data_IF_764926302122
#
_entry.id   IF_764926302122
#
_cell.length_a   1.000
_cell.length_b   1.000
_cell.length_c   1.000
_cell.angle_alpha   90.00
_cell.angle_beta   90.00
_cell.angle_gamma   90.00
#
_symmetry.space_group_name_H-M   'P 1'
#
loop_
_entity.id
_entity.type
_entity.pdbx_description
1 polymer ?
#
# COMPACT_ATOMS: atom_id res chain seq x y z
N UNK A 1 -18.00 27.92 -18.88
CA UNK A 1 -17.15 29.01 -18.17
C UNK A 1 -15.62 29.18 -18.03
N UNK A 2 -15.32 30.30 -18.10
CA UNK A 2 -13.85 30.45 -18.35
C UNK A 2 -13.64 30.38 -16.82
N UNK A 3 -12.61 30.21 -16.06
CA UNK A 3 -11.94 30.11 -14.67
C UNK A 3 -11.61 31.56 -14.40
N UNK A 4 -11.89 32.05 -12.77
CA UNK A 4 -11.22 32.86 -12.71
C UNK A 4 -10.14 33.15 -12.97
N UNK A 5 -9.66 34.75 -13.01
CA UNK A 5 -8.18 34.84 -12.62
C UNK A 5 -7.50 34.56 -11.02
N UNK A 6 -8.22 34.59 -10.22
CA UNK A 6 -7.46 34.44 -8.93
C UNK A 6 -7.48 33.24 -8.23
N UNK A 7 -8.18 31.62 -8.86
CA UNK A 7 -8.09 30.41 -8.53
C UNK A 7 -6.69 30.25 -9.36
N UNK A 8 -6.77 30.76 -10.72
CA UNK A 8 -5.50 30.40 -11.59
C UNK A 8 -3.95 30.96 -10.87
N UNK A 9 -4.01 32.05 -10.40
CA UNK A 9 -3.04 32.49 -9.92
C UNK A 9 -2.62 32.04 -8.81
N UNK A 10 -3.34 31.86 -7.72
CA UNK A 10 -3.14 30.98 -6.74
C UNK A 10 -2.60 29.88 -6.88
N UNK A 11 -2.91 29.11 -7.44
CA UNK A 11 -2.07 27.79 -7.77
C UNK A 11 -0.94 28.12 -8.80
N UNK A 12 -0.82 28.63 -8.84
CA UNK A 12 0.79 28.98 -9.97
C UNK A 12 1.68 30.07 -9.21
N UNK A 13 1.13 30.22 -7.76
CA UNK A 13 2.11 30.90 -7.19
C UNK A 13 2.72 29.81 -5.78
N UNK A 14 2.05 28.68 -5.98
CA UNK A 14 2.35 27.33 -5.40
C UNK A 14 3.72 27.14 -5.50
N UNK A 15 4.58 26.86 -4.54
CA UNK A 15 5.93 26.24 -4.52
C UNK A 15 6.31 25.06 -5.43
N UNK A 16 7.01 25.17 -6.28
CA UNK A 16 7.65 24.00 -7.28
C UNK A 16 7.71 22.80 -7.29
N UNK A 17 8.17 22.70 -5.30
CA UNK A 17 8.16 21.28 -4.92
C UNK A 17 7.07 20.57 -4.83
N UNK A 18 5.66 21.49 -4.49
CA UNK A 18 4.29 20.86 -4.43
C UNK A 18 3.63 20.46 -5.34
N UNK A 19 3.82 21.26 -6.62
CA UNK A 19 3.69 21.29 -7.87
C UNK A 19 4.24 20.25 -8.94
N UNK A 20 5.53 19.95 -8.75
CA UNK A 20 6.17 18.48 -9.35
C UNK A 20 5.49 17.14 -8.19
N UNK A 21 5.17 17.37 -6.92
CA UNK A 21 4.61 16.16 -6.01
C UNK A 21 2.96 15.86 -5.84
N UNK A 22 2.21 16.92 -6.38
CA UNK A 22 1.48 17.06 -6.70
C UNK A 22 0.81 16.06 -7.68
N UNK A 23 1.97 15.76 -8.88
CA UNK A 23 1.49 14.66 -9.79
C UNK A 23 0.32 14.61 -10.22
N UNK A 24 -0.51 15.39 -9.89
CA UNK A 24 -2.13 15.38 -9.90
C UNK A 24 -1.94 16.80 -11.11
N UNK A 25 -1.70 16.73 -11.85
CA UNK A 25 -1.80 18.03 -13.36
C UNK A 25 -3.45 17.72 -13.42
N UNK A 26 -4.38 16.98 -13.24
CA UNK A 26 -5.66 16.87 -13.53
C UNK A 26 -6.47 17.12 -11.98
N UNK A 27 -6.22 17.00 -10.48
CA UNK A 27 -6.92 17.80 -9.87
C UNK A 27 -6.29 19.44 -10.07
N UNK A 28 -5.61 20.03 -10.10
CA UNK A 28 -5.06 20.96 -10.25
C UNK A 28 -6.28 21.76 -11.00
N UNK A 29 -5.96 21.07 -12.49
CA UNK A 29 -7.09 21.38 -13.21
C UNK A 29 -8.51 21.64 -13.34
N UNK A 30 -9.32 20.31 -12.33
CA UNK A 30 -10.37 20.53 -12.09
C UNK A 30 -10.28 21.75 -10.86
N UNK A 31 -9.92 21.56 -9.77
CA UNK A 31 -9.73 22.91 -8.72
C UNK A 31 -10.48 24.20 -9.60
N UNK A 32 -8.82 24.37 -10.43
CA UNK A 32 -9.25 25.40 -11.32
C UNK A 32 -10.81 25.84 -11.76
N UNK A 33 -11.02 24.27 -12.86
CA UNK A 33 -12.24 24.72 -13.22
C UNK A 33 -13.54 24.92 -12.66
N UNK A 34 -13.33 24.55 -10.96
CA UNK A 34 -14.81 24.72 -9.65
C UNK A 34 -14.32 26.23 -9.37
N UNK A 35 -13.09 27.16 -9.83
CA UNK A 35 -12.56 28.40 -9.31
C UNK A 35 -12.42 28.04 -7.55
N UNK A 36 -11.38 26.90 -7.89
CA UNK A 36 -11.18 27.11 -6.07
C UNK A 36 -9.81 26.69 -6.04
N UNK A 37 -9.24 27.66 -5.37
CA UNK A 37 -7.54 28.11 -4.91
C UNK A 37 -7.49 27.03 -3.77
N UNK A 38 -5.63 26.88 -3.78
CA UNK A 38 -5.57 25.43 -2.74
C UNK A 38 -6.07 25.39 -1.28
N UNK A 39 -5.92 26.55 -0.77
CA UNK A 39 -6.78 27.25 0.45
C UNK A 39 -8.61 26.51 0.83
N UNK A 40 -9.02 26.74 -0.45
CA UNK A 40 -10.78 26.26 -0.64
C UNK A 40 -10.86 24.69 -0.83
N UNK A 41 -9.85 24.04 -1.64
CA UNK A 41 -9.89 22.58 -1.65
C UNK A 41 -10.19 21.80 -0.40
N UNK A 42 -11.29 21.01 -0.43
CA UNK A 42 -11.57 19.99 0.62
C UNK A 42 -11.65 18.79 0.10
N UNK A 43 -12.01 17.60 1.17
CA UNK A 43 -12.44 16.70 1.06
C UNK A 43 -13.70 15.95 -0.07
N UNK A 44 -14.39 16.63 0.26
CA UNK A 44 -15.89 16.69 -0.76
C UNK A 44 -15.19 16.78 -2.36
N UNK A 45 -14.55 18.53 -2.73
CA UNK A 45 -13.65 17.86 -3.97
C UNK A 45 -12.96 17.17 -4.58
N UNK A 46 -12.35 15.98 -3.48
CA UNK A 46 -10.98 14.99 -3.59
C UNK A 46 -12.50 13.96 -4.10
N UNK A 47 -13.24 13.91 -3.37
CA UNK A 47 -14.19 12.64 -3.58
C UNK A 47 -15.04 12.92 -5.10
N UNK A 48 -15.59 14.51 -5.47
CA UNK A 48 -15.85 14.85 -6.89
C UNK A 48 -15.62 14.31 -7.91
N UNK A 49 -13.62 14.74 -7.49
CA UNK A 49 -12.79 14.84 -8.94
C UNK A 49 -12.89 13.09 -8.82
N UNK A 50 -12.27 12.21 -7.67
CA UNK A 50 -12.25 11.09 -8.00
C UNK A 50 -13.35 10.03 -8.50
N UNK A 51 -14.71 10.63 -8.49
CA UNK A 51 -15.93 9.80 -9.14
C UNK A 51 -16.16 10.13 -10.31
N UNK A 52 -15.52 11.61 -10.87
CA UNK A 52 -15.44 11.70 -12.46
C UNK A 52 -14.32 10.79 -12.90
N UNK A 53 -13.48 10.65 -11.88
CA UNK A 53 -12.46 9.83 -12.76
C UNK A 53 -12.91 8.52 -13.11
N UNK A 54 -13.40 7.79 -12.14
CA UNK A 54 -13.90 6.85 -12.13
C UNK A 54 -15.14 6.70 -13.32
N UNK A 55 -16.08 7.39 -13.89
CA UNK A 55 -16.97 7.90 -14.77
C UNK A 55 -16.10 8.11 -16.04
N UNK A 56 -14.59 8.47 -16.22
CA UNK A 56 -13.84 8.57 -16.95
C UNK A 56 -13.09 6.82 -17.38
N UNK A 57 -14.03 6.30 -16.64
CA UNK A 57 -12.97 4.64 -16.49
C UNK A 57 -11.74 4.52 -16.17
N UNK A 58 -11.25 5.31 -15.62
CA UNK A 58 -9.93 5.05 -14.41
C UNK A 58 -10.14 4.18 -13.40
N UNK A 59 -8.86 2.90 -13.34
CA UNK A 59 -8.89 2.30 -11.86
C UNK A 59 -9.27 2.72 -10.86
N UNK A 60 -9.81 2.47 -10.39
CA UNK A 60 -10.25 3.42 -8.73
C UNK A 60 -9.26 2.67 -8.44
N UNK A 61 -7.75 1.58 -8.23
CA UNK A 61 -6.45 1.63 -7.16
C UNK A 61 -5.46 2.58 -7.87
N UNK A 62 -5.82 3.50 -8.78
CA UNK A 62 -4.96 4.36 -9.80
C UNK A 62 -5.10 5.62 -8.88
N UNK A 63 -6.46 5.60 -8.65
CA UNK A 63 -7.29 7.13 -8.22
C UNK A 63 -7.45 7.52 -6.89
N UNK A 64 -7.06 5.97 -5.80
CA UNK A 64 -6.43 6.06 -4.65
C UNK A 64 -4.93 6.72 -4.29
N UNK A 65 -4.46 5.33 -5.47
CA UNK A 65 -2.59 6.07 -5.12
C UNK A 65 -2.03 7.71 -5.18
N UNK A 66 -3.25 8.01 -6.31
CA UNK A 66 -3.04 9.42 -6.49
C UNK A 66 -3.61 10.49 -5.39
N UNK A 67 -4.30 10.23 -5.21
CA UNK A 67 -5.09 11.20 -3.81
C UNK A 67 -4.13 10.69 -2.58
N UNK A 68 -3.68 9.53 -2.15
CA UNK A 68 -3.07 9.23 -1.08
C UNK A 68 -1.49 10.14 -1.51
N UNK A 69 -0.64 9.87 -2.35
CA UNK A 69 0.54 10.47 -2.93
C UNK A 69 0.25 12.50 -2.44
N UNK A 70 -1.09 12.82 -3.06
CA UNK A 70 -1.47 13.87 -2.58
C UNK A 70 -1.20 14.60 -1.35
N UNK A 71 -1.86 13.90 -0.89
CA UNK A 71 -2.18 13.75 0.89
C UNK A 71 -0.53 13.17 2.01
N UNK A 72 0.35 12.68 1.12
CA UNK A 72 1.78 12.34 1.45
C UNK A 72 2.45 13.80 0.85
N UNK A 73 2.39 14.34 -0.17
CA UNK A 73 3.31 15.57 -0.58
C UNK A 73 2.96 17.21 0.46
N UNK A 74 1.32 17.00 0.58
CA UNK A 74 0.81 17.78 1.64
C UNK A 74 2.19 17.87 2.56
N UNK A 75 1.94 16.41 3.93
CA UNK A 75 2.37 16.10 4.85
C UNK A 75 3.92 16.50 4.62
N UNK A 76 4.90 15.97 3.63
CA UNK A 76 5.81 15.88 3.47
C UNK A 76 6.81 17.22 3.32
N UNK A 77 5.82 18.18 2.47
CA UNK A 77 6.59 19.67 2.67
C UNK A 77 5.68 20.53 3.56
N UNK A 78 5.28 20.08 4.72
CA UNK A 78 4.83 20.62 6.02
C UNK A 78 3.67 21.78 4.86
N UNK A 79 3.09 21.20 4.21
CA UNK A 79 1.83 22.61 3.80
C UNK A 79 0.32 22.01 4.01
N UNK A 80 0.20 22.15 5.26
CA UNK A 80 -0.99 22.12 5.79
C UNK A 80 -1.64 23.13 5.50
N UNK A 81 -0.87 24.26 6.08
CA UNK A 81 -0.99 25.78 5.75
C UNK A 81 -1.74 26.33 4.55
N UNK A 82 -1.23 25.48 3.11
CA UNK A 82 -1.63 25.99 2.18
C UNK A 82 -3.16 24.71 1.82
N UNK A 83 -3.02 23.70 2.37
CA UNK A 83 -4.09 23.29 1.67
C UNK A 83 -4.72 22.74 3.41
N UNK A 84 -5.57 23.78 4.18
CA UNK A 84 -5.90 23.58 5.70
C UNK A 84 -7.58 22.67 5.56
N UNK A 85 -7.80 22.21 4.73
CA UNK A 85 -9.47 21.61 4.75
C UNK A 85 -8.76 20.00 4.64
N UNK A 86 -7.93 20.00 3.90
CA UNK A 86 -7.17 18.15 3.29
C UNK A 86 -7.56 17.83 4.82
N UNK A 87 -7.28 16.62 4.88
CA UNK A 87 -7.17 15.65 6.52
C UNK A 87 -5.79 15.16 5.58
N UNK A 88 -4.66 15.18 6.21
CA UNK A 88 -3.24 14.72 5.95
C UNK A 88 -2.92 13.52 7.17
N UNK A 89 -3.69 13.13 7.98
CA UNK A 89 -3.62 12.30 8.94
C UNK A 89 -2.86 10.80 8.13
N UNK A 90 -1.81 10.24 8.85
CA UNK A 90 -1.79 8.83 8.89
C UNK A 90 -2.37 7.92 8.55
N UNK A 91 -2.65 7.46 7.36
CA UNK A 91 -3.72 6.05 7.27
C UNK A 91 -3.45 5.06 8.63
N UNK A 92 -3.85 5.27 9.18
CA UNK A 92 -3.91 4.61 10.81
C UNK A 92 -4.53 3.69 10.20
N UNK A 93 -3.55 2.43 10.39
CA UNK A 93 -4.45 0.94 11.00
C UNK A 93 -5.81 1.04 11.64
N UNK A 94 -6.82 0.59 10.78
CA UNK A 94 -7.86 0.93 11.18
C UNK A 94 -8.28 -0.12 12.73
N UNK A 95 -7.80 -0.98 12.74
CA UNK A 95 -7.60 -2.40 14.03
C UNK A 95 -5.73 -2.32 14.43
N UNK A 96 -5.10 -2.48 13.56
CA UNK A 96 -3.67 -2.53 14.01
C UNK A 96 -3.60 -1.45 14.94
N UNK A 97 -2.19 -1.99 15.51
CA UNK A 97 -1.31 -1.22 16.84
C UNK A 97 -0.04 -0.98 16.42
N UNK A 98 0.33 0.38 15.86
CA UNK A 98 1.95 0.25 15.70
C UNK A 98 2.84 -0.55 16.33
N UNK A 99 3.99 -1.10 16.02
CA UNK A 99 4.60 -1.55 16.69
C UNK A 99 5.39 -0.55 17.91
N UNK A 100 5.61 0.47 17.33
CA UNK A 100 6.48 1.14 18.06
C UNK A 100 5.19 1.65 19.67
N UNK A 101 3.80 1.57 19.83
CA UNK A 101 3.14 1.38 20.74
C UNK A 101 2.68 0.15 21.27
N UNK A 102 3.39 -0.85 21.29
CA UNK A 102 3.37 -2.06 21.55
C UNK A 102 3.93 -2.27 22.71
N UNK A 103 4.13 -3.57 24.14
CA UNK A 103 4.58 -3.32 24.78
C UNK A 103 6.11 -3.74 24.62
N UNK A 104 7.25 -3.29 25.37
CA UNK A 104 8.24 -3.17 25.54
C UNK A 104 9.09 -4.92 24.66
N UNK A 105 8.90 -5.59 26.12
CA UNK A 105 9.12 -7.45 25.58
C UNK A 105 8.74 -7.78 23.87
N UNK A 106 7.49 -7.07 23.98
CA UNK A 106 6.72 -7.91 22.36
C UNK A 106 8.13 -6.72 21.29
N UNK A 107 7.93 -5.39 21.46
CA UNK A 107 8.30 -4.63 20.61
C UNK A 107 9.45 -5.16 19.95
N UNK A 108 10.59 -4.97 20.80
CA UNK A 108 12.15 -5.66 21.04
C UNK A 108 12.62 -7.20 20.47
N UNK A 109 11.20 -7.84 20.53
CA UNK A 109 11.31 -9.20 19.32
C UNK A 109 10.88 -9.10 18.17
N UNK A 110 10.14 -8.32 18.10
CA UNK A 110 9.81 -8.41 16.60
C UNK A 110 10.49 -7.07 15.59
N UNK A 111 11.43 -5.93 16.41
CA UNK A 111 12.17 -5.40 15.71
C UNK A 111 13.31 -6.16 15.51
N UNK A 112 13.85 -7.51 16.48
CA UNK A 112 15.25 -8.53 16.09
C UNK A 112 14.45 -9.29 14.92
N UNK A 113 13.55 -9.81 15.05
CA UNK A 113 12.67 -10.61 13.73
C UNK A 113 13.58 -9.39 13.03
N UNK A 114 12.83 -8.49 12.84
CA UNK A 114 12.81 -7.70 11.67
C UNK A 114 14.10 -7.55 11.26
N UNK A 115 14.90 -6.78 11.90
CA UNK A 115 16.44 -6.48 11.69
C UNK A 115 16.84 -7.86 10.77
N UNK A 116 17.16 -9.20 11.74
CA UNK A 116 17.11 -10.52 11.21
C UNK A 116 17.28 -10.90 9.91
N UNK A 117 15.61 -10.72 9.31
CA UNK A 117 15.29 -10.69 8.29
C UNK A 117 15.72 -9.94 7.73
N UNK A 118 16.53 -8.53 7.37
CA UNK A 118 17.02 -7.70 6.10
C UNK A 118 17.73 -7.65 6.52
N UNK A 119 18.99 -8.20 7.80
CA UNK A 119 20.62 -7.49 7.14
C UNK A 119 21.29 -8.81 6.47
N UNK A 120 21.72 -8.18 5.79
CA UNK A 120 22.90 -8.78 4.62
C UNK A 120 23.15 -10.06 4.79
N UNK A 121 23.75 -10.55 5.92
CA UNK A 121 24.04 -11.68 6.23
C UNK A 121 24.13 -12.06 7.67
N UNK A 122 23.52 -12.94 8.08
CA UNK A 122 23.69 -13.57 9.62
C UNK A 122 23.51 -14.98 9.85
N UNK A 123 24.93 -15.31 10.34
CA UNK A 123 25.24 -16.63 10.09
C UNK A 123 24.18 -17.54 11.00
N UNK A 124 24.05 -18.78 10.57
CA UNK A 124 23.18 -19.68 10.46
C UNK A 124 22.02 -19.55 10.21
N UNK A 125 21.39 -18.04 9.24
CA UNK A 125 20.01 -17.99 8.47
C UNK A 125 19.88 -18.78 7.47
N UNK A 126 19.20 -19.75 7.21
CA UNK A 126 18.69 -20.47 5.79
C UNK A 126 18.38 -19.76 4.80
N UNK A 127 18.74 -20.33 3.76
CA UNK A 127 19.22 -19.52 2.40
C UNK A 127 17.15 -19.69 1.81
N UNK A 128 17.47 -18.15 1.42
CA UNK A 128 15.88 -17.70 1.21
C UNK A 128 15.21 -16.95 2.37
N UNK A 129 15.67 -17.25 3.68
CA UNK A 129 14.98 -16.70 4.50
C UNK A 129 15.39 -14.71 4.98
N UNK A 130 16.07 -14.23 3.96
CA UNK A 130 16.06 -12.74 4.03
C UNK A 130 15.27 -12.35 3.12
N UNK A 131 14.66 -11.12 3.82
CA UNK A 131 13.49 -10.27 3.35
C UNK A 131 14.07 -8.98 2.54
N UNK A 132 13.09 -8.65 1.54
CA UNK A 132 13.91 -7.15 1.73
C UNK A 132 13.33 -6.46 1.97
N UNK A 133 13.56 -5.07 2.37
CA UNK A 133 12.89 -4.29 3.32
C UNK A 133 11.48 -3.98 3.10
N UNK A 134 11.06 -3.93 1.76
CA UNK A 134 9.75 -3.77 1.49
C UNK A 134 8.69 -4.73 2.43
N UNK A 135 9.29 -5.95 2.28
CA UNK A 135 8.86 -7.20 2.80
C UNK A 135 8.63 -7.42 4.38
N UNK A 136 9.93 -6.96 5.12
CA UNK A 136 10.11 -7.25 6.30
C UNK A 136 9.23 -5.77 6.91
N UNK A 137 9.02 -4.59 6.08
CA UNK A 137 7.82 -4.05 6.25
C UNK A 137 6.39 -4.33 6.42
N UNK A 138 5.78 -5.25 5.64
CA UNK A 138 5.09 -6.00 5.39
C UNK A 138 4.56 -7.35 6.65
N UNK A 139 5.57 -7.54 6.52
CA UNK A 139 5.87 -8.30 8.07
C UNK A 139 5.20 -7.68 9.46
N UNK A 140 6.03 -6.67 9.66
CA UNK A 140 5.72 -5.27 10.72
C UNK A 140 4.36 -5.03 10.71
N UNK A 141 3.87 -4.82 9.66
CA UNK A 141 2.82 -4.51 9.33
C UNK A 141 1.32 -5.77 9.98
N UNK A 142 1.90 -6.65 9.36
CA UNK A 142 0.95 -7.83 9.69
C UNK A 142 0.71 -8.07 11.24
N UNK A 143 2.16 -7.99 12.06
CA UNK A 143 1.92 -8.12 13.34
C UNK A 143 1.59 -6.90 14.28
N UNK A 144 1.52 -6.08 13.49
CA UNK A 144 1.02 -4.77 14.23
C UNK A 144 -0.43 -5.11 14.04
N UNK A 145 -1.30 -5.50 12.77
CA UNK A 145 -2.85 -5.82 12.35
C UNK A 145 -3.22 -7.04 13.54
N UNK A 146 -2.64 -7.86 13.97
CA UNK A 146 -2.75 -9.03 14.37
C UNK A 146 -2.67 -8.74 16.04
N UNK A 147 -1.69 -8.06 16.37
CA UNK A 147 -1.81 -7.30 17.74
C UNK A 147 -2.84 -6.64 17.91
N UNK A 148 -3.29 -5.96 17.42
CA UNK A 148 -4.44 -5.12 17.51
C UNK A 148 -5.45 -5.71 17.51
N UNK A 149 -5.73 -6.09 16.60
CA UNK A 149 -6.95 -7.65 16.53
C UNK A 149 -6.86 -8.24 17.83
N UNK A 150 -5.85 -8.97 18.32
CA UNK A 150 -5.75 -9.77 19.71
C UNK A 150 -6.37 -8.64 20.60
N UNK A 151 -5.66 -7.04 20.87
CA UNK A 151 -5.89 -6.96 22.29
C UNK A 151 -7.60 -6.47 22.19
N UNK A 152 -8.00 -5.42 20.50
CA UNK A 152 -8.79 -4.89 20.89
C UNK A 152 -10.58 -6.08 20.31
N UNK A 153 -10.20 -7.00 19.66
CA UNK A 153 -11.41 -8.36 19.33
C UNK A 153 -11.43 -8.86 20.46
N UNK A 154 -10.49 -9.77 21.11
CA UNK A 154 -10.09 -10.83 22.05
C UNK A 154 -9.99 -10.18 22.97
N UNK A 155 -9.30 -8.98 23.48
CA UNK A 155 -9.66 -8.77 25.11
C UNK A 155 -8.35 -9.01 25.49
N UNK A 156 -7.09 -9.71 25.03
CA UNK A 156 -5.56 -9.87 24.93
C UNK A 156 -4.79 -9.13 25.26
N UNK A 157 -5.06 -8.37 25.95
CA UNK A 157 -3.67 -6.94 26.36
C UNK A 157 -2.19 -7.55 26.61
N UNK A 158 -1.92 -8.55 27.64
CA UNK A 158 -0.79 -9.13 28.51
C UNK A 158 0.10 -9.59 27.23
N UNK A 159 0.09 -9.83 26.48
CA UNK A 159 0.76 -10.35 24.88
C UNK A 159 2.03 -9.92 25.37
N UNK A 160 3.11 -10.32 25.59
CA UNK A 160 4.71 -10.10 25.73
C UNK A 160 5.34 -10.58 25.01
N UNK A 161 5.47 -11.60 24.18
CA UNK A 161 6.21 -12.57 23.54
C UNK A 161 5.77 -12.84 21.88
N UNK A 162 6.18 -13.13 20.84
CA UNK A 162 5.76 -12.57 19.54
C UNK A 162 5.32 -14.46 19.17
N UNK A 163 5.82 -15.46 20.10
CA UNK A 163 5.19 -16.65 19.95
C UNK A 163 3.77 -16.78 21.09
N UNK A 164 3.63 -15.89 21.33
CA UNK A 164 2.00 -15.79 22.35
C UNK A 164 0.90 -15.01 21.56
N UNK A 165 1.66 -14.06 20.29
CA UNK A 165 0.90 -13.59 19.51
C UNK A 165 0.60 -14.23 17.78
N UNK A 166 1.63 -14.98 17.72
CA UNK A 166 1.51 -15.83 16.60
C UNK A 166 1.26 -17.06 16.82
N UNK A 167 0.33 -17.59 17.75
CA UNK A 167 -0.27 -18.70 17.96
C UNK A 167 -1.79 -18.99 16.81
N UNK A 168 -2.01 -20.78 17.24
CA UNK A 168 -2.84 -20.73 16.25
C UNK A 168 -4.35 -19.75 16.72
N UNK A 169 -5.11 -20.20 17.93
CA UNK A 169 -6.33 -19.64 17.98
C UNK A 169 -6.10 -18.09 17.49
N UNK A 170 -4.79 -17.31 18.32
CA UNK A 170 -5.03 -15.77 17.83
C UNK A 170 -4.86 -15.66 16.40
N UNK A 171 -4.34 -16.28 15.53
CA UNK A 171 -3.90 -16.20 13.86
C UNK A 171 -5.80 -16.60 13.14
N UNK A 172 -5.79 -18.31 13.97
CA UNK A 172 -7.32 -18.43 13.26
C UNK A 172 -8.44 -18.17 13.36
N UNK A 173 -8.51 -16.85 13.85
CA UNK A 173 -9.34 -16.12 14.97
C UNK A 173 -9.65 -14.75 13.99
N UNK A 174 -8.31 -14.28 13.81
CA UNK A 174 -7.98 -13.35 13.00
C UNK A 174 -8.67 -13.18 11.17
N UNK A 175 -8.07 -14.71 10.75
CA UNK A 175 -8.36 -14.77 9.72
C UNK A 175 -9.93 -14.95 9.33
N UNK A 176 -10.64 -15.95 10.24
CA UNK A 176 -12.12 -15.65 10.43
C UNK A 176 -12.71 -14.73 10.42
N UNK A 177 -12.07 -13.40 11.32
CA UNK A 177 -12.66 -12.50 11.60
C UNK A 177 -12.88 -11.46 10.09
N UNK A 178 -11.85 -11.98 10.24
CA UNK A 178 -11.27 -10.81 8.74
C UNK A 178 -12.38 -11.20 7.77
N UNK A 179 -12.28 -12.52 6.93
CA UNK A 179 -13.10 -12.67 6.25
C UNK A 179 -14.83 -12.67 6.20
N UNK A 180 -14.75 -12.83 7.80
CA UNK A 180 -16.84 -12.82 7.83
C UNK A 180 -16.96 -11.38 8.17
N UNK A 181 -15.78 -10.83 8.80
CA UNK A 181 -16.76 -9.77 9.94
C UNK A 181 -16.51 -8.10 8.51
N UNK A 182 -14.59 -8.45 7.90
CA UNK A 182 -14.32 -7.38 7.35
C UNK A 182 -14.65 -7.54 5.59
N UNK A 183 -14.90 -8.71 5.54
CA UNK A 183 -14.57 -9.31 3.67
C UNK A 183 -13.15 -8.81 3.05
N UNK A 184 -12.11 -9.46 3.83
CA UNK A 184 -11.02 -8.91 3.30
C UNK A 184 -10.93 -10.41 2.24
N UNK A 185 -9.98 -9.56 0.98
CA UNK A 185 -10.08 -10.91 -0.08
C UNK A 185 -9.09 -11.99 0.51
N UNK A 186 -8.82 -12.87 0.06
CA UNK A 186 -8.51 -14.33 0.35
C UNK A 186 -7.09 -14.16 -0.25
N UNK A 187 -6.71 -13.52 -1.30
CA UNK A 187 -5.03 -13.26 -1.70
C UNK A 187 -4.25 -12.72 -0.68
N UNK A 188 -5.27 -11.12 0.27
CA UNK A 188 -4.59 -10.51 1.66
C UNK A 188 -4.29 -11.59 2.74
N UNK A 189 -5.55 -12.62 2.64
CA UNK A 189 -4.91 -13.42 3.89
C UNK A 189 -4.11 -14.44 3.68
N UNK A 190 -4.14 -15.13 2.60
CA UNK A 190 -2.71 -15.89 2.20
C UNK A 190 -1.69 -14.82 2.31
N UNK A 191 -1.46 -13.87 1.91
CA UNK A 191 -0.03 -13.31 2.03
C UNK A 191 0.05 -12.75 3.53
N UNK A 192 -0.99 -12.54 4.44
CA UNK A 192 -0.79 -12.66 5.63
C UNK A 192 -0.46 -13.94 6.48
N UNK A 193 -1.23 -14.80 6.06
CA UNK A 193 -0.54 -16.29 6.49
C UNK A 193 0.57 -16.75 6.50
N UNK A 194 1.22 -16.16 5.56
CA UNK A 194 2.52 -16.81 4.63
C UNK A 194 3.73 -15.86 5.37
N UNK A 195 3.20 -14.39 5.61
CA UNK A 195 4.93 -13.96 5.95
C UNK A 195 4.25 -14.17 7.94
N UNK A 196 3.60 -14.36 8.47
CA UNK A 196 3.34 -15.00 9.83
C UNK A 196 4.10 -16.65 9.57
N UNK A 197 3.86 -17.26 9.00
CA UNK A 197 4.43 -18.93 8.56
C UNK A 197 6.28 -18.71 8.24
N UNK A 198 6.36 -17.07 8.12
CA UNK A 198 7.98 -17.11 8.15
C UNK A 198 8.37 -17.13 9.39
N UNK A 199 7.65 -16.42 10.18
CA UNK A 199 8.49 -17.04 11.88
C UNK A 199 9.36 -18.48 12.12
N UNK A 200 8.72 -19.65 11.74
CA UNK A 200 9.35 -20.62 11.50
C UNK A 200 10.64 -21.12 11.16
N UNK A 201 11.20 -20.15 10.39
CA UNK A 201 12.70 -19.87 9.88
C UNK A 201 13.80 -19.48 11.18
N UNK A 202 13.30 -18.37 12.08
CA UNK A 202 14.34 -18.38 12.71
C UNK A 202 14.35 -19.05 13.87
N UNK A 203 15.65 -19.15 14.49
CA UNK A 203 16.06 -20.11 15.16
C UNK A 203 15.30 -20.16 16.79
N UNK A 204 14.74 -19.21 17.15
CA UNK A 204 14.45 -18.93 18.64
C UNK A 204 12.90 -19.46 17.91
N UNK A 205 12.32 -19.87 17.07
CA UNK A 205 10.87 -20.27 16.84
C UNK A 205 10.94 -21.75 16.48
N UNK A 206 12.34 -22.39 15.54
CA UNK A 206 12.42 -23.32 15.18
C UNK A 206 11.77 -24.95 16.16
N UNK A 207 11.33 -25.11 17.26
CA UNK A 207 11.04 -25.82 18.35
C UNK A 207 9.48 -25.58 18.02
N UNK A 208 9.10 -24.85 17.91
CA UNK A 208 7.04 -24.30 17.90
C UNK A 208 7.00 -25.39 16.93
N UNK A 209 5.61 -26.00 16.76
CA UNK A 209 4.59 -26.70 15.83
C UNK A 209 3.82 -25.70 15.58
N UNK A 210 4.16 -25.79 13.99
CA UNK A 210 3.86 -24.64 13.11
C UNK A 210 2.63 -25.40 11.91
N UNK A 211 2.50 -26.75 12.40
CA UNK A 211 1.52 -27.53 11.38
C UNK A 211 0.45 -26.57 11.00
N UNK A 212 -0.20 -26.11 11.94
CA UNK A 212 -1.68 -25.80 11.88
C UNK A 212 -1.44 -24.90 10.57
N UNK A 213 -0.20 -23.75 10.05
CA UNK A 213 -0.43 -23.03 9.50
C UNK A 213 -0.62 -23.46 8.17
N UNK A 214 -0.53 -24.60 7.35
CA UNK A 214 -0.62 -25.40 6.35
C UNK A 214 -2.49 -25.86 5.87
N UNK A 215 -2.78 -26.66 7.37
CA UNK A 215 -4.05 -26.57 7.81
C UNK A 215 -5.01 -25.12 7.76
N UNK A 216 -4.11 -23.96 8.53
CA UNK A 216 -4.94 -22.77 8.27
C UNK A 216 -4.90 -22.66 6.45
N UNK A 217 -4.08 -22.52 5.88
CA UNK A 217 -3.72 -21.88 4.72
C UNK A 217 -5.25 -22.79 3.79
N UNK A 218 -4.83 -24.05 3.45
CA UNK A 218 -6.05 -24.79 2.91
C UNK A 218 -7.49 -24.51 3.36
N UNK A 219 -7.57 -23.75 4.30
CA UNK A 219 -8.65 -23.54 4.69
C UNK A 219 -9.39 -22.07 4.26
N UNK A 220 -8.49 -21.02 3.96
CA UNK A 220 -8.86 -20.05 2.95
C UNK A 220 -9.48 -19.88 1.62
N UNK A 221 -10.36 -19.97 1.84
CA UNK A 221 -10.93 -19.97 0.25
C UNK A 221 -10.40 -19.18 -1.24
N UNK A 222 -9.91 -19.94 -2.62
CA UNK A 222 -9.56 -19.08 -3.57
C UNK A 222 -10.28 -18.01 -3.77
N UNK A 223 -9.43 -17.36 -4.02
CA UNK A 223 -9.64 -15.93 -4.94
C UNK A 223 -10.92 -16.20 -5.96
N UNK A 224 -11.98 -15.67 -6.15
CA UNK A 224 -12.40 -15.67 -7.60
C UNK A 224 -12.18 -16.01 -8.68
N UNK A 225 -12.53 -16.65 -9.44
CA UNK A 225 -11.55 -17.12 -10.37
C UNK A 225 -11.91 -16.46 -11.37
N UNK A 226 -13.14 -15.19 -11.06
CA UNK A 226 -13.52 -14.09 -11.92
C UNK A 226 -12.73 -12.65 -11.60
N UNK A 227 -11.99 -12.95 -10.49
CA UNK A 227 -11.39 -11.71 -9.78
C UNK A 227 -9.54 -11.79 -10.37
N UNK A 228 -9.13 -13.08 -10.70
CA UNK A 228 -8.15 -14.08 -10.75
C UNK A 228 -7.89 -13.47 -12.25
N UNK A 229 -8.98 -13.50 -12.88
CA UNK A 229 -9.17 -13.38 -14.19
C UNK A 229 -8.87 -11.85 -14.99
N UNK A 230 -9.90 -11.06 -14.42
CA UNK A 230 -9.80 -9.86 -14.52
C UNK A 230 -8.71 -9.07 -14.51
N UNK A 231 -7.89 -9.63 -13.45
CA UNK A 231 -6.68 -8.80 -12.67
C UNK A 231 -5.24 -8.93 -13.69
N UNK A 232 -5.74 -10.80 -14.36
CA UNK A 232 -4.61 -10.66 -15.83
C UNK A 232 -5.02 -10.59 -17.24
N UNK A 233 -6.07 -10.02 -17.37
CA UNK A 233 -6.94 -9.90 -18.16
C UNK A 233 -6.63 -8.16 -18.33
N UNK A 234 -6.75 -7.76 -17.39
CA UNK A 234 -5.82 -6.39 -17.50
C UNK A 234 -4.44 -5.81 -17.75
N UNK A 235 -4.19 -7.32 -17.54
CA UNK A 235 -2.34 -6.86 -17.52
C UNK A 235 -1.95 -7.87 -18.96
N UNK A 236 -2.75 -8.32 -19.68
CA UNK A 236 -2.60 -9.45 -20.77
C UNK A 236 -2.42 -8.51 -22.08
N UNK A 237 -1.34 -8.44 -22.69
CA UNK A 237 -1.20 -7.55 -23.93
C UNK A 237 -1.30 -9.10 -25.30
N UNK A 238 -1.80 -8.90 -25.86
CA UNK A 238 -2.31 -10.67 -26.90
C UNK A 238 -1.18 -10.19 -27.68
N UNK A 239 -0.50 -11.10 -27.99
CA UNK A 239 1.03 -11.98 -28.76
C UNK A 239 0.82 -11.20 -30.06
N UNK A 240 -0.20 -10.74 -30.44
CA UNK A 240 -0.07 -9.58 -32.07
C UNK A 240 0.17 -8.41 -31.93
N UNK A 241 -0.10 -7.78 -30.72
CA UNK A 241 0.59 -6.63 -29.88
C UNK A 241 1.73 -6.61 -29.54
N UNK A 242 2.33 -7.19 -28.76
CA UNK A 242 3.58 -7.64 -28.14
C UNK A 242 4.43 -7.55 -29.27
N UNK A 243 3.81 -8.27 -30.16
CA UNK A 243 5.23 -8.55 -31.83
C UNK A 243 5.38 -7.38 -32.59
N UNK A 244 4.02 -6.01 -32.28
CA UNK A 244 4.54 -5.17 -33.32
C UNK A 244 4.98 -3.96 -32.40
N UNK A 245 5.17 -4.12 -31.04
CA UNK A 245 5.79 -3.12 -30.06
C UNK A 245 7.24 -2.93 -30.69
N UNK A 246 7.92 -3.99 -31.29
CA UNK A 246 9.69 -2.90 -31.68
C UNK A 246 9.43 -2.47 -33.08
N UNK A 247 8.37 -2.68 -33.64
CA UNK A 247 8.37 -1.88 -34.95
C UNK A 247 7.50 -0.30 -34.41
N UNK A 248 6.52 -0.61 -34.10
CA UNK A 248 5.70 1.05 -33.25
C UNK A 248 7.02 1.64 -32.61
N UNK A 249 8.16 0.84 -31.21
CA UNK A 249 9.29 1.41 -30.90
C UNK A 249 9.96 2.31 -31.77
N UNK A 250 10.53 1.26 -32.98
CA UNK A 250 11.50 1.88 -34.07
C UNK A 250 11.15 2.79 -34.83
N UNK A 251 9.49 2.78 -34.96
CA UNK A 251 8.69 4.22 -35.90
C UNK A 251 8.91 5.14 -35.05
N UNK A 252 8.24 5.44 -33.47
CA UNK A 252 8.46 6.28 -32.77
C UNK A 252 9.97 6.87 -32.41
N UNK A 253 11.16 6.22 -32.56
CA UNK A 253 12.10 6.43 -32.69
C UNK A 253 12.64 7.69 -33.82
N UNK A 254 12.09 6.79 -35.51
CA UNK A 254 12.44 7.79 -36.12
C UNK A 254 11.92 9.17 -36.14
N UNK A 255 11.25 9.76 -35.37
CA UNK A 255 10.09 11.11 -34.65
C UNK A 255 10.98 12.14 -33.73
N UNK A 256 11.52 10.88 -32.94
CA UNK A 256 12.57 12.05 -31.80
C UNK A 256 13.65 12.13 -32.38
N UNK A 257 14.15 13.51 -31.80
CA UNK A 257 15.60 13.94 -32.05
C UNK A 257 16.59 13.02 -30.97
N UNK A 258 17.81 12.53 -31.72
CA UNK A 258 18.51 11.53 -30.81
C UNK A 258 19.25 12.21 -29.59
N UNK A 259 19.09 13.65 -29.58
CA UNK A 259 19.97 14.09 -28.26
C UNK A 259 18.61 14.26 -27.25
N UNK A 260 17.71 14.03 -27.51
CA UNK A 260 16.04 14.23 -26.64
C UNK A 260 16.33 13.14 -25.08
N UNK A 261 15.73 13.53 -24.00
CA UNK A 261 15.34 12.44 -23.31
C UNK A 261 14.11 11.36 -23.67
N UNK A 262 13.77 11.95 -24.74
CA UNK A 262 12.62 10.83 -24.94
C UNK A 262 12.83 9.68 -26.03
N UNK A 263 13.99 10.14 -26.19
CA UNK A 263 14.86 9.05 -27.60
C UNK A 263 15.01 7.93 -27.25
N UNK A 264 15.28 8.04 -25.35
CA UNK A 264 16.29 7.13 -24.43
C UNK A 264 14.85 6.06 -24.02
N UNK A 265 13.50 6.54 -24.40
CA UNK A 265 12.32 6.28 -23.32
C UNK A 265 11.12 5.65 -24.38
N UNK A 266 11.92 5.68 -26.04
CA UNK A 266 11.14 4.56 -27.35
C UNK A 266 11.98 3.46 -27.23
#
# INVERSE_FOLDING_TARGET
MRPSSQARTAWDSLPEQLTRLIGCGGLVRYAIVKDKSPYQLDEGDLTAWSELLVEEGRNYDSIQGMLWAFRRAIRQENAQETFPLISVAPKTLRWGIPVKDMPEPLRAEILALLKWKTDAYVPGRPRGAQHRPISAKQLGDCLARLYGFAVKYMGRDSILQLAHLVNEEIVSSYVSWALNDKQLKSVSLHSFVLLCASLKQHPSYKNQDFKWFDQLMSSIPPDSESDSQARKAAKYLPYDELSKIPNKMAQARKHVHKDSPEYARC
#
